data_IF_715716779767
#
_entry.id   IF_715716779767
#
_cell.length_a   1.000
_cell.length_b   1.000
_cell.length_c   1.000
_cell.angle_alpha   90.00
_cell.angle_beta   90.00
_cell.angle_gamma   90.00
#
_symmetry.space_group_name_H-M   'P 1'
#
loop_
_entity.id
_entity.type
_entity.pdbx_description
1 polymer ?
#
# COMPACT_ATOMS: atom_id res chain seq x y z
N UNK A 1 -3.16 1.17 20.64
CA UNK A 1 -2.12 1.10 21.73
C UNK A 1 -1.40 -0.19 20.89
N UNK A 2 -0.25 -0.21 21.45
CA UNK A 2 0.37 -1.59 20.89
C UNK A 2 0.46 -2.53 22.07
N UNK A 3 0.83 -4.75 22.06
CA UNK A 3 0.79 -4.98 23.07
C UNK A 3 2.37 -4.97 23.43
N UNK A 4 2.28 -5.14 24.70
CA UNK A 4 3.80 -4.62 25.37
C UNK A 4 3.64 -6.02 26.13
N UNK A 5 4.73 -6.49 26.28
CA UNK A 5 4.84 -6.68 28.08
C UNK A 5 6.21 -6.48 28.68
N UNK A 6 5.40 -6.05 29.70
CA UNK A 6 6.76 -5.50 30.94
C UNK A 6 7.90 -5.88 31.78
N UNK A 7 9.12 -5.95 31.96
CA UNK A 7 9.56 -6.78 33.11
C UNK A 7 10.53 -5.73 33.93
N UNK A 8 10.44 -5.73 34.85
CA UNK A 8 11.05 -4.99 36.06
C UNK A 8 12.52 -6.06 36.40
N UNK A 9 13.73 -4.89 36.18
CA UNK A 9 15.16 -6.04 36.45
C UNK A 9 15.74 -6.14 37.88
N UNK A 10 16.35 -6.37 38.18
CA UNK A 10 16.41 -6.24 39.73
C UNK A 10 17.57 -5.35 39.91
N UNK A 11 17.52 -4.02 38.77
CA UNK A 11 18.76 -2.96 39.51
C UNK A 11 16.83 -1.92 39.08
N UNK A 12 15.61 -2.31 39.15
CA UNK A 12 14.82 -1.39 39.06
C UNK A 12 14.32 -0.99 37.87
N UNK A 13 14.38 -1.36 36.54
CA UNK A 13 14.28 -0.75 35.56
C UNK A 13 13.50 -0.87 34.69
N UNK A 14 12.10 -0.35 34.01
CA UNK A 14 11.18 -1.20 32.98
C UNK A 14 11.89 -1.46 32.06
N UNK A 15 11.79 -3.03 31.30
CA UNK A 15 12.25 -3.53 29.90
C UNK A 15 10.96 -3.75 29.44
N UNK A 16 10.74 -2.96 28.63
CA UNK A 16 9.57 -3.25 27.44
C UNK A 16 9.49 -3.88 26.56
N UNK A 17 9.12 -5.00 25.77
CA UNK A 17 9.54 -5.82 24.86
C UNK A 17 7.87 -5.77 23.92
N UNK A 18 7.82 -5.97 22.81
CA UNK A 18 6.72 -6.94 22.05
C UNK A 18 6.50 -8.40 21.90
N UNK A 19 5.37 -8.45 21.98
CA UNK A 19 4.70 -10.18 22.26
C UNK A 19 6.01 -10.81 21.22
N UNK A 20 6.50 -10.32 19.98
CA UNK A 20 7.51 -11.36 19.51
C UNK A 20 8.76 -11.28 19.95
N UNK A 21 9.02 -10.78 21.67
CA UNK A 21 10.31 -10.77 21.96
C UNK A 21 11.01 -9.47 21.59
N UNK A 22 10.59 -8.94 20.65
CA UNK A 22 11.82 -7.13 20.02
C UNK A 22 11.78 -6.39 21.27
N UNK A 23 12.56 -5.75 21.76
CA UNK A 23 12.97 -4.55 22.46
C UNK A 23 12.47 -3.15 22.21
N UNK A 24 11.65 -3.19 23.06
CA UNK A 24 11.23 -0.96 22.80
C UNK A 24 11.44 -0.28 23.36
N UNK A 25 12.18 -1.07 24.82
CA UNK A 25 12.37 -0.03 26.04
C UNK A 25 13.69 -1.11 26.74
N UNK A 26 15.06 -0.97 27.16
CA UNK A 26 15.62 -1.67 28.06
C UNK A 26 16.55 -1.01 28.48
N UNK A 27 16.72 -0.82 30.12
CA UNK A 27 17.46 0.24 30.69
C UNK A 27 16.72 1.71 30.64
N UNK A 28 17.94 2.46 30.02
CA UNK A 28 17.85 3.98 29.33
C UNK A 28 17.93 3.78 27.72
N UNK A 29 17.53 2.96 26.76
CA UNK A 29 17.92 2.58 25.54
C UNK A 29 16.33 2.58 24.98
N UNK A 30 15.91 3.20 24.12
CA UNK A 30 14.34 2.96 23.65
C UNK A 30 14.32 2.62 22.11
N UNK A 31 13.54 1.82 21.39
CA UNK A 31 13.48 1.68 19.73
C UNK A 31 12.69 3.03 18.93
N UNK A 32 13.16 3.00 17.61
CA UNK A 32 12.36 3.59 16.68
C UNK A 32 12.11 2.46 15.84
N UNK A 33 10.74 3.54 15.42
CA UNK A 33 10.09 2.28 14.58
C UNK A 33 9.63 3.12 13.62
N UNK A 34 10.14 2.94 12.33
CA UNK A 34 9.75 3.53 10.95
C UNK A 34 8.82 2.35 9.98
N UNK A 35 7.86 3.64 9.34
CA UNK A 35 7.06 2.80 8.20
C UNK A 35 7.63 3.19 7.19
N UNK A 36 7.96 2.35 6.14
CA UNK A 36 8.73 2.57 4.80
C UNK A 36 7.31 2.24 3.87
N UNK A 37 7.24 2.64 2.64
CA UNK A 37 6.44 2.59 1.29
C UNK A 37 7.48 1.73 0.33
N UNK A 38 7.47 0.69 0.24
CA UNK A 38 8.65 -0.12 -0.86
C UNK A 38 7.93 -0.05 -2.12
N UNK A 39 9.07 0.32 -3.06
CA UNK A 39 8.85 0.76 -4.71
C UNK A 39 7.48 -0.12 -5.21
N UNK A 40 7.44 -0.87 -5.01
CA UNK A 40 6.06 -2.08 -5.18
C UNK A 40 4.33 -1.17 -4.47
N UNK A 41 4.93 0.20 -3.76
CA UNK A 41 3.66 0.54 -3.12
C UNK A 41 3.03 -0.07 -1.59
N UNK A 42 3.69 -1.22 -1.20
CA UNK A 42 3.55 -1.63 -0.03
C UNK A 42 3.86 -1.26 0.88
N UNK A 43 3.49 -1.07 2.23
CA UNK A 43 3.81 -1.02 3.05
C UNK A 43 5.10 -1.52 4.27
N UNK A 44 6.42 -1.39 4.33
CA UNK A 44 6.74 -1.90 5.24
C UNK A 44 7.22 -1.36 7.00
N UNK A 45 7.07 -2.21 7.93
CA UNK A 45 7.56 -1.40 8.96
C UNK A 45 9.17 -2.24 9.64
N UNK A 46 9.79 -1.39 10.26
CA UNK A 46 11.07 -1.70 10.61
C UNK A 46 11.01 -1.17 11.99
N UNK A 47 11.73 -1.94 12.67
CA UNK A 47 11.95 -1.62 14.42
C UNK A 47 13.76 -1.22 14.18
N UNK A 48 14.10 -0.20 15.20
CA UNK A 48 15.64 0.20 15.02
C UNK A 48 15.84 -0.13 16.87
N UNK A 49 16.81 -0.96 17.34
CA UNK A 49 17.03 -0.74 18.78
C UNK A 49 18.45 -0.70 18.97
N UNK A 50 19.38 -0.06 19.73
CA UNK A 50 20.74 -0.20 19.91
C UNK A 50 21.54 -0.10 18.57
N UNK A 51 21.31 0.55 17.50
CA UNK A 51 21.60 0.41 16.27
C UNK A 51 21.62 -0.72 15.65
N UNK A 52 20.58 -2.27 15.76
CA UNK A 52 20.26 -3.06 15.21
C UNK A 52 18.97 -2.81 14.71
N UNK A 53 18.60 -2.51 13.68
CA UNK A 53 17.56 -2.71 12.94
C UNK A 53 16.66 -4.23 12.19
N UNK A 54 15.48 -4.63 12.37
CA UNK A 54 14.79 -5.67 12.52
C UNK A 54 13.90 -5.31 11.72
N UNK A 55 12.91 -6.18 10.41
CA UNK A 55 11.78 -6.05 9.89
C UNK A 55 10.58 -6.40 11.19
N UNK A 56 9.35 -5.66 11.16
CA UNK A 56 8.44 -6.12 12.06
C UNK A 56 7.37 -6.59 11.17
N UNK A 57 7.23 -7.79 11.43
CA UNK A 57 5.63 -8.13 10.96
C UNK A 57 4.35 -7.85 11.30
N UNK A 58 3.07 -8.11 10.95
CA UNK A 58 1.83 -7.52 11.61
C UNK A 58 1.34 -8.00 13.05
N UNK A 59 2.46 -9.25 13.59
CA UNK A 59 2.30 -9.77 14.85
C UNK A 59 2.51 -8.71 15.99
N UNK A 60 2.62 -6.99 15.67
CA UNK A 60 3.53 -6.19 16.77
C UNK A 60 1.83 -5.89 17.47
N UNK A 61 1.10 -6.63 17.18
CA UNK A 61 -0.28 -6.23 17.94
C UNK A 61 -1.10 -4.97 18.25
N UNK A 62 -2.20 -4.73 18.71
CA UNK A 62 -2.70 -4.14 18.98
C UNK A 62 -3.55 -2.92 18.11
N UNK A 63 -3.32 -1.71 18.10
CA UNK A 63 -4.18 -0.55 17.07
C UNK A 63 -2.57 -0.48 15.75
N UNK A 64 -1.52 -0.26 16.18
CA UNK A 64 -0.72 -0.48 14.75
C UNK A 64 -0.42 -1.59 14.30
N UNK A 65 -0.50 -3.31 14.45
CA UNK A 65 -0.99 -4.08 13.55
C UNK A 65 -1.79 -3.77 13.20
N UNK A 66 -3.07 -3.78 13.53
CA UNK A 66 -4.53 -3.80 12.91
C UNK A 66 -4.70 -2.67 11.91
N UNK A 67 -3.77 -1.60 12.14
CA UNK A 67 -3.68 -0.45 11.16
C UNK A 67 -3.27 -1.02 9.62
N UNK A 68 -2.01 -1.78 9.96
CA UNK A 68 -1.02 -2.03 9.37
C UNK A 68 -1.51 -3.83 8.15
N UNK A 69 -2.71 -4.16 9.32
CA UNK A 69 -3.54 -5.31 8.94
C UNK A 69 -4.54 -4.62 7.61
N UNK A 70 -5.10 -3.74 7.76
CA UNK A 70 -6.12 -3.14 7.65
C UNK A 70 -5.84 -2.75 5.86
N UNK A 71 -4.41 -1.92 5.59
CA UNK A 71 -3.69 -2.22 4.61
C UNK A 71 -3.66 -3.07 3.39
N UNK A 72 -2.60 -3.97 4.48
CA UNK A 72 -2.47 -5.16 3.82
C UNK A 72 -3.59 -5.61 3.34
N UNK A 73 -4.78 -6.15 3.75
CA UNK A 73 -5.53 -7.24 4.17
C UNK A 73 -6.60 -6.31 3.46
N UNK A 74 -6.66 -5.44 3.35
CA UNK A 74 -7.84 -4.63 2.86
C UNK A 74 -7.95 -3.88 1.44
N UNK A 75 -7.13 -3.21 1.89
CA UNK A 75 -6.57 -1.88 1.20
C UNK A 75 -6.19 -2.38 -0.22
N UNK A 76 -4.83 -3.34 -0.28
CA UNK A 76 -4.01 -3.67 -1.21
C UNK A 76 -5.07 -4.72 -2.09
N UNK A 77 -5.99 -5.67 -1.79
CA UNK A 77 -7.16 -6.67 -2.05
C UNK A 77 -8.25 -5.73 -3.11
N UNK A 78 -8.70 -4.77 -2.04
CA UNK A 78 -10.00 -3.97 -2.72
C UNK A 78 -8.93 -2.44 -4.03
N UNK A 79 -7.70 -2.16 -3.59
CA UNK A 79 -7.51 -1.64 -5.63
C UNK A 79 -6.64 -2.61 -6.19
N UNK A 80 -6.66 -3.60 -5.96
CA UNK A 80 -6.15 -5.16 -6.87
C UNK A 80 -7.69 -5.13 -7.65
N UNK A 81 -8.90 -5.28 -7.17
CA UNK A 81 -10.51 -5.26 -7.65
C UNK A 81 -10.80 -3.52 -8.48
N UNK A 82 -10.68 -2.72 -7.75
CA UNK A 82 -10.59 -1.39 -8.67
C UNK A 82 -9.91 -1.38 -9.71
N UNK A 83 -8.80 -1.84 -9.76
CA UNK A 83 -7.52 -2.24 -11.25
C UNK A 83 -8.19 -3.03 -12.54
N UNK A 84 -8.41 -4.26 -11.80
CA UNK A 84 -9.17 -5.16 -12.53
C UNK A 84 -10.70 -4.82 -13.25
N UNK A 85 -11.81 -4.14 -12.58
CA UNK A 85 -12.86 -3.45 -12.95
C UNK A 85 -12.78 -2.46 -13.73
N UNK A 86 -11.60 -1.74 -14.07
CA UNK A 86 -11.36 -0.37 -15.04
C UNK A 86 -10.62 -1.16 -15.90
N UNK A 87 -9.26 -2.21 -15.95
CA UNK A 87 -9.36 -3.09 -17.03
C UNK A 87 -10.37 -3.57 -18.05
N UNK A 88 -11.19 -3.89 -17.31
CA UNK A 88 -12.22 -5.18 -17.99
C UNK A 88 -13.21 -3.77 -18.59
N UNK A 89 -13.56 -2.28 -18.16
CA UNK A 89 -14.58 -1.45 -18.70
C UNK A 89 -13.35 -1.16 -19.30
N UNK A 90 -12.18 -0.61 -19.71
CA UNK A 90 -11.53 -0.21 -21.11
C UNK A 90 -11.34 -1.35 -22.18
N UNK A 91 -11.22 -2.40 -21.79
CA UNK A 91 -11.45 -3.51 -22.74
C UNK A 91 -12.55 -3.43 -23.47
N UNK A 92 -13.83 -3.64 -22.38
CA UNK A 92 -15.03 -3.79 -23.45
C UNK A 92 -15.78 -2.41 -23.87
N UNK A 93 -15.09 -1.77 -23.73
CA UNK A 93 -15.68 -0.30 -25.02
C UNK A 93 -14.69 -0.20 -25.37
N UNK A 94 -13.44 -0.25 -25.71
CA UNK A 94 -12.38 -0.53 -27.02
C UNK A 94 -12.63 -1.76 -27.48
N UNK A 95 -13.16 -2.69 -27.19
CA UNK A 95 -13.63 -3.89 -27.96
C UNK A 95 -14.80 -3.42 -29.14
N UNK A 96 -15.61 -3.11 -28.20
CA UNK A 96 -17.25 -2.31 -29.05
C UNK A 96 -16.86 -1.16 -29.72
N UNK A 97 -15.97 -0.27 -29.85
CA UNK A 97 -15.39 0.53 -30.57
C UNK A 97 -14.66 0.25 -31.86
N UNK A 98 -13.94 -0.89 -31.41
CA UNK A 98 -13.03 -1.70 -32.37
C UNK A 98 -14.03 -2.30 -33.31
N UNK A 99 -15.46 -2.41 -33.40
CA UNK A 99 -16.30 -3.19 -35.00
C UNK A 99 -17.35 -2.47 -34.76
N UNK A 100 -17.09 -0.97 -34.28
CA UNK A 100 -17.61 0.36 -34.97
C UNK A 100 -17.01 1.22 -35.89
N UNK A 101 -17.20 2.13 -37.15
CA UNK A 101 -16.66 2.95 -37.54
C UNK A 101 -16.72 4.37 -36.73
N UNK A 102 -16.28 5.38 -37.30
CA UNK A 102 -16.89 6.86 -36.93
C UNK A 102 -17.43 7.64 -37.66
N UNK A 103 -17.53 8.91 -37.53
CA UNK A 103 -18.47 9.71 -38.38
C UNK A 103 -18.03 9.74 -40.01
N UNK A 104 -16.56 9.77 -39.97
CA UNK A 104 -15.87 9.59 -41.70
C UNK A 104 -15.77 8.60 -42.12
N UNK A 105 -16.21 7.06 -41.26
CA UNK A 105 -16.39 5.83 -41.88
C UNK A 105 -14.98 4.86 -41.64
N UNK A 106 -14.28 5.63 -40.59
CA UNK A 106 -12.70 4.67 -40.26
C UNK A 106 -13.51 3.86 -39.15
N UNK A 107 -12.46 3.05 -38.73
CA UNK A 107 -12.70 2.15 -38.04
C UNK A 107 -12.59 2.21 -35.99
N UNK A 108 -13.21 2.51 -35.55
CA UNK A 108 -13.40 3.03 -34.33
C UNK A 108 -11.99 2.22 -33.47
N UNK A 109 -11.39 3.81 -32.89
CA UNK A 109 -10.00 3.54 -32.27
C UNK A 109 -10.25 3.48 -30.54
N UNK A 110 -9.58 2.76 -29.55
CA UNK A 110 -9.24 2.94 -28.38
C UNK A 110 -9.02 4.27 -27.41
N UNK A 111 -10.66 4.35 -26.92
CA UNK A 111 -10.74 5.60 -26.12
C UNK A 111 -10.16 5.54 -24.71
N UNK A 112 -9.66 4.41 -23.92
CA UNK A 112 -9.25 4.49 -22.80
C UNK A 112 -8.32 3.28 -23.17
N UNK A 113 -6.94 4.00 -22.57
CA UNK A 113 -5.91 2.97 -21.88
C UNK A 113 -5.68 2.79 -20.52
N UNK A 114 -5.76 1.52 -20.23
CA UNK A 114 -5.26 1.46 -18.62
C UNK A 114 -4.15 0.80 -18.66
N UNK A 115 -3.54 1.84 -17.36
CA UNK A 115 -1.96 2.10 -16.90
C UNK A 115 -1.89 1.66 -15.44
N UNK A 116 -1.63 0.21 -15.18
CA UNK A 116 -2.08 -0.05 -13.85
C UNK A 116 -0.43 0.28 -13.21
N UNK A 117 0.47 0.98 -13.77
CA UNK A 117 1.46 1.73 -12.79
C UNK A 117 1.39 2.83 -12.40
N UNK A 118 0.07 3.41 -13.30
CA UNK A 118 -0.15 5.07 -12.46
C UNK A 118 -1.71 4.83 -11.62
N UNK A 119 -0.93 4.71 -10.49
CA UNK A 119 -1.48 4.56 -8.83
C UNK A 119 -2.12 6.00 -9.11
N UNK A 120 -1.90 7.07 -9.74
CA UNK A 120 -3.50 8.50 -9.91
C UNK A 120 -4.16 7.85 -11.72
N UNK A 121 -5.60 8.28 -11.65
CA UNK A 121 -5.88 8.17 -12.39
C UNK A 121 -5.80 9.13 -13.63
N UNK A 122 -5.66 9.09 -14.97
CA UNK A 122 -5.16 9.82 -15.69
C UNK A 122 -5.63 10.60 -16.09
N UNK A 123 -5.84 11.67 -15.27
CA UNK A 123 -6.26 13.04 -15.23
C UNK A 123 -5.67 14.13 -17.05
N UNK A 124 -4.80 13.18 -18.08
CA UNK A 124 -4.38 13.71 -19.06
C UNK A 124 -5.25 13.12 -20.38
N UNK A 125 -6.84 13.73 -20.38
CA UNK A 125 -6.91 13.99 -20.91
C UNK A 125 -6.19 14.06 -22.36
N UNK A 126 -6.12 13.36 -23.80
CA UNK A 126 -5.76 13.21 -24.97
C UNK A 126 -5.87 14.75 -25.07
N UNK A 127 -4.20 15.48 -25.44
CA UNK A 127 -4.48 17.18 -25.70
C UNK A 127 -4.80 17.12 -27.12
N UNK A 128 -5.54 17.30 -27.77
CA UNK A 128 -6.34 17.65 -28.51
C UNK A 128 -7.54 17.61 -29.35
N UNK A 129 -8.45 16.78 -29.10
CA UNK A 129 -9.74 17.23 -30.08
C UNK A 129 -10.40 18.89 -30.11
N UNK A 130 -9.16 19.53 -30.98
CA UNK A 130 -10.39 20.95 -31.43
C UNK A 130 -10.89 20.54 -32.75
N UNK A 131 -12.26 20.28 -32.22
CA UNK A 131 -12.83 20.83 -33.42
C UNK A 131 -12.74 21.59 -34.91
N UNK A 132 -13.23 20.89 -35.97
CA UNK A 132 -13.14 21.11 -37.12
C UNK A 132 -13.66 20.30 -37.93
#
# INVERSE_FOLDING_TARGET
MMDVQVNIDDQGNYNVTLQNGQPLVSGQQSSTIALETNANGTASMTLTFAGTTSTMTTDTGGSLGALFDYQNDVLTPLTDTINSMASQFADAVNNQLAQGYDLNGNPGEPLFIYDASQRRWPADRQPGYHRR
#
